data_IF_465548062205
#
_entry.id   IF_465548062205
#
_cell.length_a   1.000
_cell.length_b   1.000
_cell.length_c   1.000
_cell.angle_alpha   90.00
_cell.angle_beta   90.00
_cell.angle_gamma   90.00
#
_symmetry.space_group_name_H-M   'P 1'
#
loop_
_entity.id
_entity.type
_entity.pdbx_description
1 polymer ?
#
# COMPACT_ATOMS: atom_id res chain seq x y z
N UNK A 1 -6.33 -8.49 28.21
CA UNK A 1 -7.51 -7.30 28.21
C UNK A 1 -7.76 -7.20 26.54
N UNK A 2 -8.40 -7.36 25.68
CA UNK A 2 -8.91 -7.00 24.44
C UNK A 2 -9.75 -5.78 24.59
N UNK A 3 -8.55 -4.53 24.20
CA UNK A 3 -9.54 -2.99 23.94
C UNK A 3 -9.53 -3.00 22.43
N UNK A 4 -10.80 -3.06 22.50
CA UNK A 4 -11.09 -2.70 20.83
C UNK A 4 -10.66 -1.27 20.62
N UNK A 5 -9.93 -1.05 20.06
CA UNK A 5 -9.48 0.47 19.47
C UNK A 5 -10.09 1.05 17.59
N UNK A 6 -10.89 1.84 18.04
CA UNK A 6 -12.27 2.01 17.24
C UNK A 6 -11.23 3.04 16.49
N UNK A 7 -10.35 3.57 16.75
CA UNK A 7 -9.44 4.60 15.96
C UNK A 7 -8.23 4.65 16.66
N UNK A 8 -8.05 4.05 15.60
CA UNK A 8 -6.25 3.56 15.58
C UNK A 8 -5.64 4.95 14.36
N UNK A 9 -4.98 6.23 15.25
CA UNK A 9 -4.58 7.27 14.13
C UNK A 9 -3.08 6.63 13.60
N UNK A 10 -2.63 5.67 14.03
CA UNK A 10 -1.08 5.23 13.40
C UNK A 10 -1.63 4.01 12.37
N UNK A 11 -2.78 3.53 12.23
CA UNK A 11 -2.77 2.62 11.09
C UNK A 11 -3.08 3.33 9.64
N UNK A 12 -3.22 4.73 9.58
CA UNK A 12 -3.62 5.81 8.92
C UNK A 12 -1.94 6.12 8.34
N UNK A 13 -0.98 5.55 9.23
CA UNK A 13 0.50 6.04 8.27
C UNK A 13 0.75 4.91 7.46
N UNK A 14 0.64 3.38 7.49
CA UNK A 14 0.83 2.44 6.96
C UNK A 14 -0.26 2.66 5.56
N UNK A 15 -1.07 2.84 5.69
CA UNK A 15 -2.25 3.55 4.84
C UNK A 15 -1.56 4.51 3.87
N UNK A 16 -1.28 5.70 4.65
CA UNK A 16 -0.63 6.69 3.58
C UNK A 16 0.80 6.83 3.26
N UNK A 17 1.62 5.90 3.44
CA UNK A 17 2.67 5.53 2.66
C UNK A 17 2.09 4.42 1.55
N UNK A 18 1.55 3.39 1.77
CA UNK A 18 1.27 2.61 0.79
C UNK A 18 -0.03 3.13 -1.05
N UNK A 19 -0.27 4.40 -0.10
CA UNK A 19 -1.42 4.83 -1.12
C UNK A 19 -0.75 6.36 -1.68
N UNK A 20 0.36 6.92 -1.52
CA UNK A 20 0.73 7.94 -1.25
C UNK A 20 1.16 8.12 -2.71
N UNK A 21 0.09 8.66 -4.00
CA UNK A 21 0.60 9.22 -4.94
C UNK A 21 0.26 10.52 -5.19
N UNK A 22 0.22 11.23 -3.96
CA UNK A 22 -0.20 12.49 -3.37
C UNK A 22 0.56 13.39 -2.87
N UNK A 23 0.80 14.50 -2.42
CA UNK A 23 0.81 15.20 -1.64
C UNK A 23 0.36 15.09 0.00
N UNK A 24 0.90 14.18 0.64
CA UNK A 24 0.33 14.05 2.08
C UNK A 24 0.18 15.11 2.89
N UNK A 25 -1.36 15.87 2.92
CA UNK A 25 -1.44 16.81 3.65
C UNK A 25 -2.47 16.28 4.62
N UNK A 26 -1.72 15.03 5.78
CA UNK A 26 -2.81 14.42 6.27
C UNK A 26 -3.08 14.42 7.34
N UNK A 27 -2.82 14.91 8.66
CA UNK A 27 -2.95 15.61 9.74
C UNK A 27 -3.83 15.15 10.36
N UNK A 28 -5.12 15.56 9.74
CA UNK A 28 -6.65 15.73 9.67
C UNK A 28 -7.37 15.11 9.03
N UNK A 29 -7.36 13.95 7.81
CA UNK A 29 -7.85 13.02 8.02
C UNK A 29 -8.86 12.13 8.81
N UNK A 30 -9.69 11.96 8.82
CA UNK A 30 -10.40 10.66 9.38
C UNK A 30 -9.96 9.28 9.23
N UNK A 31 -9.11 8.62 9.99
CA UNK A 31 -8.63 7.55 9.68
C UNK A 31 -9.50 6.43 10.26
N UNK A 32 -10.09 5.09 10.01
CA UNK A 32 -10.40 3.94 10.49
C UNK A 32 -9.50 2.66 10.07
N UNK A 33 -9.79 1.51 11.01
CA UNK A 33 -9.43 0.37 10.77
C UNK A 33 -10.66 -0.08 11.31
N UNK A 34 -11.01 -1.23 10.50
CA UNK A 34 -11.44 -2.43 11.09
C UNK A 34 -11.69 -3.86 10.51
N UNK A 35 -11.88 -4.53 11.43
CA UNK A 35 -11.48 -5.94 11.14
C UNK A 35 -12.52 -7.21 12.51
N UNK A 36 -12.52 -8.40 12.33
CA UNK A 36 -13.26 -8.78 13.13
C UNK A 36 -12.52 -9.17 14.65
N UNK A 37 -10.82 -9.03 15.10
CA UNK A 37 -10.64 -8.93 16.20
C UNK A 37 -9.49 -8.12 15.86
N UNK A 38 -9.17 -6.94 17.02
CA UNK A 38 -7.89 -6.63 16.51
C UNK A 38 -7.41 -6.62 18.18
N UNK A 39 -6.11 -6.16 17.90
CA UNK A 39 -5.18 -6.25 19.15
C UNK A 39 -4.05 -4.78 19.43
N UNK A 40 -3.79 -4.25 20.78
CA UNK A 40 -2.62 -3.95 20.75
C UNK A 40 -2.08 -4.32 21.78
N UNK A 41 -0.65 -4.21 21.42
CA UNK A 41 0.05 -5.11 22.41
C UNK A 41 1.29 -3.88 22.88
N UNK A 42 1.00 -3.49 24.06
CA UNK A 42 1.40 -1.99 24.17
C UNK A 42 3.11 -2.02 24.54
N UNK A 43 3.39 -3.56 25.33
CA UNK A 43 5.22 -3.34 25.20
C UNK A 43 5.70 -3.46 24.25
N UNK A 44 5.42 -4.04 23.29
CA UNK A 44 6.16 -3.92 21.79
C UNK A 44 5.60 -3.33 21.23
N UNK A 45 4.22 -2.44 21.19
CA UNK A 45 3.95 -1.50 20.36
C UNK A 45 3.54 -1.65 18.93
N UNK A 46 2.77 -2.81 18.90
CA UNK A 46 2.08 -3.69 17.61
C UNK A 46 0.73 -4.31 17.51
N UNK A 47 0.48 -3.52 16.67
CA UNK A 47 -1.08 -3.16 16.53
C UNK A 47 -1.34 -4.57 15.35
N UNK A 48 -2.36 -5.27 15.59
CA UNK A 48 -2.65 -6.61 14.95
C UNK A 48 -4.07 -6.65 14.20
N UNK A 49 -4.69 -7.11 13.48
CA UNK A 49 -5.96 -6.81 12.66
C UNK A 49 -6.50 -7.70 12.19
N UNK A 50 -7.27 -9.15 12.32
CA UNK A 50 -7.75 -10.32 11.68
C UNK A 50 -9.07 -10.26 11.25
N UNK A 51 -9.16 -11.35 10.13
CA UNK A 51 -10.95 -11.62 9.67
C UNK A 51 -10.88 -10.79 8.93
N UNK A 52 -10.21 -10.37 7.55
CA UNK A 52 -10.96 -9.32 7.18
C UNK A 52 -10.62 -7.83 7.72
N UNK A 53 -9.48 -7.41 6.94
CA UNK A 53 -9.31 -6.07 7.27
C UNK A 53 -9.99 -4.91 6.36
N UNK A 54 -10.16 -3.64 7.06
CA UNK A 54 -10.64 -2.31 5.88
C UNK A 54 -9.92 -1.39 6.46
N UNK A 55 -9.06 -1.04 5.97
CA UNK A 55 -8.50 0.45 6.29
C UNK A 55 -8.74 1.37 5.18
N UNK A 56 -9.46 2.37 6.04
CA UNK A 56 -9.58 4.20 5.21
C UNK A 56 -9.23 5.29 5.84
N UNK A 57 -8.88 5.77 5.29
CA UNK A 57 -8.50 7.27 5.29
C UNK A 57 -8.88 8.42 3.88
N UNK A 58 -9.62 9.13 4.26
CA UNK A 58 -10.13 10.08 3.53
C UNK A 58 -10.84 9.68 2.14
N UNK A 59 -9.77 9.82 0.97
CA UNK A 59 -10.76 8.43 -0.59
C UNK A 59 -10.15 7.15 -0.12
N UNK A 60 -9.32 6.83 0.17
CA UNK A 60 -8.00 5.74 0.61
C UNK A 60 -8.31 4.59 1.21
N UNK A 61 -9.10 3.58 0.22
CA UNK A 61 -9.23 2.05 0.92
C UNK A 61 -8.42 1.04 0.68
N UNK A 62 -8.07 0.18 1.93
CA UNK A 62 -6.80 -1.29 1.71
C UNK A 62 -8.07 -2.11 2.66
N UNK A 63 -8.29 -2.75 1.61
CA UNK A 63 -8.15 -4.19 2.29
C UNK A 63 -7.90 -5.44 2.28
N UNK A 64 -7.68 -6.59 3.05
CA UNK A 64 -6.60 -7.56 3.01
C UNK A 64 -7.25 -8.54 4.18
N UNK A 65 -6.78 -9.60 4.11
CA UNK A 65 -7.15 -10.45 5.05
C UNK A 65 -6.77 -10.25 6.51
N UNK A 66 -5.34 -10.14 6.66
CA UNK A 66 -4.48 -9.25 7.77
C UNK A 66 -3.93 -8.34 8.01
N UNK A 67 -3.60 -7.57 9.26
CA UNK A 67 -3.21 -6.47 9.01
C UNK A 67 -2.46 -6.89 10.26
N UNK A 68 -0.48 -6.03 10.32
CA UNK A 68 0.35 -5.67 11.56
C UNK A 68 0.76 -4.38 11.57
N UNK A 69 0.82 -3.99 12.13
CA UNK A 69 1.74 -2.71 12.35
C UNK A 69 2.38 -2.54 13.77
N UNK A 70 3.64 -1.84 13.64
CA UNK A 70 4.52 -1.56 14.66
C UNK A 70 4.86 -0.12 15.11
N UNK A 71 4.01 0.48 16.21
CA UNK A 71 4.12 1.65 16.24
C UNK A 71 5.45 2.58 16.41
N UNK A 72 6.48 1.68 17.08
CA UNK A 72 7.68 2.12 17.40
C UNK A 72 8.77 2.41 16.04
N UNK A 73 8.29 0.95 14.92
CA UNK A 73 9.37 1.02 14.27
C UNK A 73 8.85 1.38 12.65
N UNK A 74 7.67 1.55 12.85
CA UNK A 74 7.07 2.29 11.91
C UNK A 74 6.74 1.26 10.69
N UNK A 75 6.76 0.14 11.00
CA UNK A 75 6.84 -1.35 10.01
C UNK A 75 5.33 -2.06 10.08
N UNK A 76 5.08 -2.50 9.24
CA UNK A 76 3.88 -3.14 8.95
C UNK A 76 3.73 -3.78 7.92
N UNK A 77 2.52 -4.63 7.54
CA UNK A 77 2.45 -5.78 6.58
C UNK A 77 0.75 -6.16 6.53
N UNK A 78 0.26 -6.52 5.56
CA UNK A 78 -1.06 -6.53 5.23
C UNK A 78 -0.70 -7.82 4.31
N UNK A 79 -1.79 -8.84 4.41
CA UNK A 79 -1.75 -10.26 3.80
C UNK A 79 -2.51 -10.91 3.95
N UNK A 80 -3.21 -11.86 2.58
CA UNK A 80 -3.92 -12.23 2.00
C UNK A 80 -4.89 -11.48 1.52
N UNK A 81 -4.34 -11.38 0.20
CA UNK A 81 -4.88 -10.49 -1.00
C UNK A 81 -5.59 -9.20 -1.21
N UNK A 82 -4.18 -8.15 -0.71
CA UNK A 82 -4.89 -6.67 -0.39
C UNK A 82 -5.41 -6.25 -2.08
N UNK A 83 -6.05 -5.61 -1.60
CA UNK A 83 -6.67 -4.62 -2.42
C UNK A 83 -6.25 -3.04 -2.07
N UNK A 84 -5.81 -1.95 -2.61
CA UNK A 84 -5.78 -0.55 -2.22
C UNK A 84 -6.23 0.47 -3.40
N UNK A 85 -7.40 1.14 -2.98
CA UNK A 85 -7.96 2.07 -3.84
C UNK A 85 -7.86 3.57 -3.18
N UNK A 86 -7.34 4.02 -4.05
CA UNK A 86 -7.05 5.81 -3.96
C UNK A 86 -7.24 6.28 -5.11
N UNK A 87 -8.57 7.12 -5.04
CA UNK A 87 -9.52 7.69 -5.94
C UNK A 87 -9.57 6.82 -7.51
N UNK A 88 -8.82 7.14 -8.35
CA UNK A 88 -8.67 6.59 -9.70
C UNK A 88 -8.00 5.44 -10.06
N UNK A 89 -6.99 4.92 -9.26
CA UNK A 89 -6.03 4.42 -8.68
C UNK A 89 -6.16 3.38 -7.68
N UNK A 90 -6.36 2.11 -8.35
CA UNK A 90 -6.62 0.89 -7.42
C UNK A 90 -4.83 -0.44 -7.76
N UNK A 91 -4.72 -0.51 -6.58
CA UNK A 91 -3.17 -1.54 -6.33
C UNK A 91 -3.74 -2.76 -5.90
N UNK A 92 -3.63 -3.76 -6.83
CA UNK A 92 -3.89 -5.47 -6.12
C UNK A 92 -2.38 -5.74 -5.26
N UNK A 93 -2.54 -7.00 -4.68
CA UNK A 93 -0.99 -7.91 -3.88
C UNK A 93 -1.00 -8.78 -3.68
N UNK A 94 -0.66 -10.27 -2.93
CA UNK A 94 -0.66 -10.46 -2.25
C UNK A 94 -0.37 -10.43 -0.68
N UNK A 95 0.75 -9.31 -0.78
CA UNK A 95 1.05 -9.18 0.51
C UNK A 95 1.79 -7.88 0.20
N UNK A 96 1.13 -6.87 1.21
CA UNK A 96 1.93 -5.41 1.00
C UNK A 96 2.49 -5.10 2.45
N UNK A 97 4.49 -4.89 2.16
CA UNK A 97 5.54 -4.55 3.11
C UNK A 97 4.85 -3.03 3.38
N UNK A 98 5.20 -2.18 4.80
CA UNK A 98 5.83 -1.13 4.90
C UNK A 98 7.16 -1.60 5.31
N UNK A 99 8.25 -1.46 4.53
CA UNK A 99 9.86 -1.51 5.50
C UNK A 99 10.17 0.14 6.69
N UNK A 100 9.12 0.97 5.70
CA UNK A 100 9.50 1.88 6.64
C UNK A 100 8.82 3.30 6.11
N UNK A 101 8.27 4.52 6.93
CA UNK A 101 7.15 5.27 6.22
C UNK A 101 7.17 5.83 4.71
N UNK A 102 8.39 5.58 4.28
CA UNK A 102 8.48 5.84 3.00
C UNK A 102 8.75 4.94 2.03
N UNK A 103 9.00 3.60 2.37
CA UNK A 103 9.36 2.31 1.51
C UNK A 103 8.44 1.34 1.80
N UNK A 104 7.87 0.86 0.88
CA UNK A 104 6.56 -0.19 0.68
C UNK A 104 7.09 -0.87 -0.40
N UNK A 105 7.14 -2.37 -0.13
CA UNK A 105 6.91 -3.45 -1.03
C UNK A 105 5.19 -4.35 -1.54
N UNK A 106 5.40 -4.20 -2.42
CA UNK A 106 4.03 -5.00 -2.91
C UNK A 106 4.68 -6.46 -3.36
N UNK A 107 4.14 -7.81 -3.14
CA UNK A 107 4.55 -9.15 -3.33
C UNK A 107 3.71 -9.80 -3.64
N UNK A 108 3.60 -10.68 -4.43
CA UNK A 108 3.01 -11.86 -4.70
C UNK A 108 2.52 -11.96 -6.12
N UNK A 109 2.57 -11.07 -7.15
CA UNK A 109 1.61 -10.86 -8.28
C UNK A 109 1.01 -9.35 -7.79
N UNK A 110 2.00 -7.95 -8.14
CA UNK A 110 1.16 -6.66 -8.17
C UNK A 110 0.62 -6.41 -9.45
N UNK A 111 -0.10 -5.69 -9.40
CA UNK A 111 -1.18 -4.85 -10.46
C UNK A 111 -1.52 -3.48 -10.08
N UNK A 112 -1.00 -2.50 -10.64
CA UNK A 112 -1.67 -1.13 -10.59
C UNK A 112 -2.16 -0.96 -12.11
N UNK A 113 -3.64 -0.40 -12.00
CA UNK A 113 -4.42 0.28 -12.72
C UNK A 113 -4.76 2.04 -12.64
N UNK A 114 -4.46 2.48 -13.16
CA UNK A 114 -5.09 3.86 -12.98
C UNK A 114 -4.86 4.47 -14.59
N UNK A 115 -6.76 5.23 -14.50
CA UNK A 115 -7.08 5.46 -15.56
C UNK A 115 -6.94 4.47 -16.80
N UNK A 116 -6.05 5.10 -18.09
CA UNK A 116 -5.90 4.30 -19.08
C UNK A 116 -4.48 3.11 -19.04
N UNK A 117 -3.69 3.34 -17.87
CA UNK A 117 -2.49 2.79 -17.40
C UNK A 117 -3.15 1.39 -16.75
N UNK A 118 -2.62 0.00 -17.14
CA UNK A 118 -2.47 -0.75 -16.33
C UNK A 118 -0.89 -1.27 -15.89
N UNK A 119 -0.29 -1.59 -14.98
CA UNK A 119 0.84 -2.25 -15.00
C UNK A 119 0.86 -3.41 -14.19
N UNK A 120 1.56 -4.69 -14.86
CA UNK A 120 1.80 -5.80 -13.87
C UNK A 120 3.18 -6.51 -14.04
N UNK A 121 3.33 -6.87 -12.44
CA UNK A 121 4.46 -7.38 -12.40
C UNK A 121 4.54 -8.49 -10.99
N UNK A 122 5.70 -9.14 -11.15
CA UNK A 122 5.78 -10.10 -9.84
C UNK A 122 6.16 -9.61 -8.54
N UNK A 123 6.75 -8.25 -8.53
CA UNK A 123 6.42 -7.23 -7.29
C UNK A 123 6.82 -5.51 -7.68
N UNK A 124 6.35 -5.00 -6.65
CA UNK A 124 6.44 -3.56 -7.15
C UNK A 124 7.14 -2.69 -5.89
N UNK A 125 8.06 -1.56 -5.95
CA UNK A 125 8.29 -0.94 -4.70
C UNK A 125 8.16 0.30 -4.81
N UNK A 126 7.83 0.92 -3.73
CA UNK A 126 7.53 2.18 -3.65
C UNK A 126 8.87 3.14 -2.86
N UNK A 127 9.48 3.84 -3.07
CA UNK A 127 10.48 4.39 -2.54
C UNK A 127 10.57 5.96 -2.77
N UNK A 128 10.80 6.73 -1.50
CA UNK A 128 10.75 7.83 -0.99
C UNK A 128 8.94 8.62 -1.35
N UNK A 129 8.10 8.04 -1.63
CA UNK A 129 6.33 8.14 -2.14
C UNK A 129 6.81 8.62 -3.86
N UNK A 130 7.87 8.65 -4.53
CA UNK A 130 8.16 8.98 -5.46
C UNK A 130 8.38 8.01 -6.69
N UNK A 131 9.23 7.16 -6.41
CA UNK A 131 9.88 6.17 -7.30
C UNK A 131 9.36 5.17 -7.22
N UNK A 132 9.02 4.45 -8.07
CA UNK A 132 8.22 3.05 -8.10
C UNK A 132 9.47 2.22 -9.02
N UNK A 133 9.37 0.98 -8.58
CA UNK A 133 10.15 0.03 -9.10
C UNK A 133 9.27 -1.43 -8.96
N UNK A 134 8.91 -1.76 -10.34
CA UNK A 134 8.49 -3.22 -10.95
C UNK A 134 9.03 -4.13 -11.30
N UNK A 135 9.43 -5.19 -10.74
CA UNK A 135 10.43 -6.24 -11.38
C UNK A 135 9.41 -7.82 -11.23
N UNK A 136 9.71 -8.02 -12.38
CA UNK A 136 10.02 -9.37 -12.55
C UNK A 136 8.53 -9.82 -13.41
N UNK A 137 8.85 -10.04 -14.54
CA UNK A 137 8.00 -9.98 -16.39
C UNK A 137 6.62 -9.24 -15.81
N UNK A 138 6.98 -7.93 -16.15
CA UNK A 138 6.81 -6.37 -15.87
C UNK A 138 6.13 -6.29 -17.85
N UNK A 139 5.24 -5.96 -16.94
CA UNK A 139 3.97 -5.49 -18.42
C UNK A 139 3.53 -3.76 -17.92
N UNK A 140 3.58 -3.55 -19.07
CA UNK A 140 3.16 -1.97 -18.65
C UNK A 140 1.74 -1.80 -20.12
N UNK A 141 0.85 -1.58 -19.74
CA UNK A 141 -0.04 -1.03 -21.18
C UNK A 141 -0.97 -0.01 -20.68
N UNK A 142 -0.63 1.49 -21.51
CA UNK A 142 -1.16 2.59 -22.08
C UNK A 142 -1.51 2.95 -22.95
N UNK A 143 -3.14 3.36 -23.20
CA UNK A 143 -3.67 3.21 -24.81
C UNK A 143 -3.78 2.20 -24.88
N UNK A 144 -3.35 2.76 -26.37
CA UNK A 144 -2.76 1.66 -27.44
C UNK A 144 -1.24 0.96 -27.13
N UNK A 145 -0.10 1.62 -26.62
CA UNK A 145 1.06 1.05 -26.34
C UNK A 145 1.08 0.03 -25.39
N UNK A 146 2.12 -1.15 -25.54
CA UNK A 146 2.16 -2.07 -24.65
C UNK A 146 3.78 -2.28 -24.52
N UNK A 147 4.26 -2.22 -23.10
CA UNK A 147 5.68 -1.94 -22.72
C UNK A 147 5.82 -3.68 -21.86
N UNK A 148 7.01 -4.46 -22.22
CA UNK A 148 7.11 -5.14 -21.54
C UNK A 148 8.95 -5.66 -21.29
N UNK A 149 9.27 -6.11 -19.71
CA UNK A 149 10.48 -5.64 -19.44
C UNK A 149 10.68 -6.41 -18.56
N UNK A 150 12.48 -7.11 -17.77
CA UNK A 150 12.27 -7.99 -16.73
C UNK A 150 12.23 -6.80 -15.60
N UNK A 151 12.05 -5.07 -15.13
CA UNK A 151 11.99 -4.36 -14.57
C UNK A 151 11.46 -2.83 -15.14
N UNK A 152 11.04 -2.19 -14.52
CA UNK A 152 10.67 -0.99 -15.09
C UNK A 152 10.58 -0.14 -13.77
N UNK A 153 10.96 1.54 -13.87
CA UNK A 153 10.96 2.36 -13.07
C UNK A 153 10.58 3.49 -13.72
N UNK A 154 9.57 3.65 -12.61
CA UNK A 154 8.47 5.16 -12.80
C UNK A 154 8.91 6.34 -11.91
N UNK A 155 9.37 7.43 -11.74
CA UNK A 155 9.51 8.68 -11.22
C UNK A 155 7.89 9.65 -10.94
N UNK A 156 7.19 9.41 -9.96
CA UNK A 156 6.34 10.25 -10.47
C UNK A 156 6.16 12.05 -11.18
N UNK A 157 7.34 12.69 -9.60
CA UNK A 157 7.39 14.03 -9.99
C UNK A 157 7.91 14.64 -11.46
N UNK A 158 8.96 13.21 -11.97
CA UNK A 158 9.72 13.81 -13.25
C UNK A 158 8.40 12.83 -14.13
N UNK A 159 7.42 12.74 -14.34
CA UNK A 159 6.31 11.83 -15.24
C UNK A 159 7.33 10.97 -16.33
N UNK A 160 8.15 10.44 -15.49
CA UNK A 160 8.87 9.72 -16.37
C UNK A 160 8.73 7.82 -16.32
N UNK A 161 9.18 7.25 -17.08
CA UNK A 161 9.10 6.16 -17.11
C UNK A 161 10.39 5.22 -18.04
N UNK A 162 11.35 4.61 -17.30
CA UNK A 162 12.29 3.77 -17.66
C UNK A 162 11.78 2.10 -17.81
N UNK A 163 11.99 1.93 -18.97
CA UNK A 163 12.16 0.76 -18.83
C UNK A 163 13.52 0.05 -19.66
N UNK A 164 14.49 -0.72 -18.60
CA UNK A 164 15.47 -1.14 -19.39
C UNK A 164 15.50 -2.45 -20.35
#
# INVERSE_FOLDING_TARGET
MRKRIRKAALAAAVLAAALNMGTLQAADEPSSLEGESISYDMATGVITAEGGITLKRGTATVTGARASYNTKTQQGEITGGVVAVHDAMRLTAQTVTLESADTIHATGGAEITKDDLRLTAASLSVFDKDRYVAEGDVRAVKADKTFTGARAEFTQSANYMLVP
#
